data_IF_698127966308
#
_entry.id   IF_698127966308
#
_cell.length_a   1.000
_cell.length_b   1.000
_cell.length_c   1.000
_cell.angle_alpha   90.00
_cell.angle_beta   90.00
_cell.angle_gamma   90.00
#
_symmetry.space_group_name_H-M   'P 1'
#
loop_
_entity.id
_entity.type
_entity.pdbx_description
1 polymer ?
#
# COMPACT_ATOMS: atom_id res chain seq x y z
N UNK A 1 -33.36 -5.24 3.91
CA UNK A 1 -33.06 -6.21 4.00
C UNK A 1 -32.40 -6.88 4.64
N UNK A 2 -31.33 -6.47 5.76
CA UNK A 2 -30.08 -7.73 6.05
C UNK A 2 -30.68 -9.31 6.08
N UNK A 3 -30.64 -9.83 5.57
CA UNK A 3 -30.54 -11.46 6.10
C UNK A 3 -29.48 -11.99 6.89
N UNK A 4 -29.81 -12.07 8.14
CA UNK A 4 -28.70 -12.66 8.75
C UNK A 4 -27.46 -13.65 8.77
N UNK A 5 -26.41 -13.56 8.86
CA UNK A 5 -25.39 -15.17 8.24
C UNK A 5 -26.03 -16.38 8.98
N UNK A 6 -26.12 -17.24 8.64
CA UNK A 6 -26.46 -18.57 8.70
C UNK A 6 -24.76 -18.82 10.23
N UNK A 7 -25.78 -19.72 11.11
CA UNK A 7 -24.56 -20.18 12.21
C UNK A 7 -23.50 -20.57 11.23
N UNK A 8 -23.43 -21.29 10.81
CA UNK A 8 -22.58 -22.05 9.19
C UNK A 8 -21.56 -21.08 8.78
N UNK A 9 -22.13 -20.01 8.31
CA UNK A 9 -21.62 -19.64 7.30
C UNK A 9 -20.55 -18.38 8.05
N UNK A 10 -20.89 -18.19 9.47
CA UNK A 10 -20.35 -17.58 10.84
C UNK A 10 -19.22 -18.17 10.80
N UNK A 11 -19.07 -19.75 10.83
CA UNK A 11 -18.11 -20.66 11.80
C UNK A 11 -16.86 -21.03 10.18
N UNK A 12 -17.50 -20.58 9.31
CA UNK A 12 -16.48 -20.85 7.83
C UNK A 12 -15.71 -19.64 8.07
N UNK A 13 -16.11 -18.49 8.11
CA UNK A 13 -15.89 -16.78 8.42
C UNK A 13 -14.57 -16.82 9.29
N UNK A 14 -15.23 -17.35 10.68
CA UNK A 14 -14.08 -17.07 11.38
C UNK A 14 -12.73 -18.18 11.78
N UNK A 15 -12.67 -19.15 10.92
CA UNK A 15 -12.11 -20.32 10.83
C UNK A 15 -10.90 -19.83 9.52
N UNK A 16 -11.55 -19.30 8.51
CA UNK A 16 -10.69 -18.41 7.71
C UNK A 16 -9.72 -17.34 8.15
N UNK A 17 -10.36 -16.61 8.55
CA UNK A 17 -9.89 -15.07 9.89
C UNK A 17 -8.99 -15.83 10.77
N UNK A 18 -9.22 -17.03 10.96
CA UNK A 18 -7.81 -17.30 12.23
C UNK A 18 -6.71 -18.02 11.31
N UNK A 19 -6.97 -18.68 9.76
CA UNK A 19 -6.13 -19.41 8.85
C UNK A 19 -5.47 -18.65 8.11
N UNK A 20 -6.20 -17.06 7.68
CA UNK A 20 -5.82 -16.55 6.54
C UNK A 20 -5.74 -15.05 6.94
N UNK A 21 -6.16 -14.59 8.25
CA UNK A 21 -6.45 -13.21 8.52
C UNK A 21 -5.47 -12.46 8.41
N UNK A 22 -4.16 -12.69 8.08
CA UNK A 22 -3.08 -11.78 7.80
C UNK A 22 -2.86 -11.21 6.65
N UNK A 23 -3.89 -10.16 6.43
CA UNK A 23 -2.98 -9.39 5.39
C UNK A 23 -1.91 -8.90 4.98
N UNK A 24 -1.36 -8.64 3.49
CA UNK A 24 -0.76 -7.76 3.04
C UNK A 24 -0.12 -6.52 3.58
N UNK A 25 -0.96 -6.20 3.82
CA UNK A 25 -1.15 -4.76 4.39
C UNK A 25 -0.13 -4.95 6.00
N UNK A 26 -0.83 -6.39 6.74
CA UNK A 26 0.15 -6.00 8.08
C UNK A 26 1.51 -7.62 8.09
N UNK A 27 1.43 -8.11 6.15
CA UNK A 27 2.87 -8.28 6.70
C UNK A 27 3.76 -7.18 6.23
N UNK A 28 3.49 -6.38 5.34
CA UNK A 28 4.15 -5.11 5.07
C UNK A 28 4.65 -4.47 6.59
N UNK A 29 3.70 -4.44 7.32
CA UNK A 29 4.17 -3.57 8.55
C UNK A 29 3.01 -2.45 8.52
N UNK A 30 2.33 -2.65 7.92
CA UNK A 30 1.34 -1.13 8.08
C UNK A 30 0.21 -1.56 8.95
N UNK A 31 0.35 -0.97 10.23
CA UNK A 31 -0.73 -0.68 10.72
C UNK A 31 -1.96 0.33 10.88
N UNK A 32 -2.91 -0.38 9.90
CA UNK A 32 -4.33 0.14 9.18
C UNK A 32 -4.76 1.21 9.78
N UNK A 33 -5.48 2.42 9.49
CA UNK A 33 -6.25 3.66 10.07
C UNK A 33 -6.51 4.09 9.28
N UNK A 34 -7.71 4.82 9.32
CA UNK A 34 -8.45 5.54 8.34
C UNK A 34 -7.63 7.29 8.91
N UNK A 35 -6.01 7.12 8.52
CA UNK A 35 -5.45 8.47 8.59
C UNK A 35 -4.49 8.16 7.51
N UNK A 36 -4.15 10.03 7.26
CA UNK A 36 -3.07 10.05 5.89
C UNK A 36 -1.91 9.14 5.49
N UNK A 37 -1.13 8.43 6.31
CA UNK A 37 0.37 7.86 6.69
C UNK A 37 -0.13 6.50 6.22
N UNK A 38 -0.85 5.58 6.80
CA UNK A 38 -1.41 4.35 6.74
C UNK A 38 -2.00 4.04 5.57
N UNK A 39 -3.13 5.21 4.62
CA UNK A 39 -3.83 4.86 3.49
C UNK A 39 -2.88 4.92 2.33
N UNK A 40 -1.64 6.09 2.91
CA UNK A 40 -0.49 6.36 1.87
C UNK A 40 0.06 5.09 1.57
N UNK A 41 0.47 4.27 2.58
CA UNK A 41 1.03 3.39 2.67
C UNK A 41 0.46 2.07 1.93
N UNK A 42 -0.82 1.84 2.40
CA UNK A 42 -1.64 0.76 1.69
C UNK A 42 -1.82 1.04 0.23
N UNK A 43 -1.81 2.26 -0.01
CA UNK A 43 -2.00 2.60 -1.73
C UNK A 43 -0.46 2.68 -2.62
N UNK A 44 0.73 2.59 -1.53
CA UNK A 44 2.19 2.08 -2.22
C UNK A 44 1.77 0.85 -2.28
N UNK A 45 1.64 0.00 -1.31
CA UNK A 45 1.53 -1.50 -1.89
C UNK A 45 0.70 -2.20 -2.41
N UNK A 46 -0.89 -1.27 -2.24
CA UNK A 46 -1.62 -1.95 -3.84
C UNK A 46 -1.41 -1.46 -5.39
N UNK A 47 -0.28 -0.21 -5.57
CA UNK A 47 0.55 -0.34 -6.47
C UNK A 47 1.47 -1.32 -7.01
N UNK A 48 2.32 -1.42 -6.31
CA UNK A 48 3.20 -2.34 -6.19
C UNK A 48 2.63 -3.65 -6.61
N UNK A 49 1.61 -4.28 -5.56
CA UNK A 49 0.79 -5.80 -5.90
C UNK A 49 0.49 -5.93 -7.14
N UNK A 50 -0.23 -4.44 -8.09
CA UNK A 50 -0.96 -4.00 -9.05
C UNK A 50 0.16 -5.22 -10.23
N UNK A 51 1.34 -5.08 -9.88
CA UNK A 51 2.01 -5.73 -11.27
C UNK A 51 1.83 -7.33 -11.60
N UNK A 52 2.66 -7.68 -12.21
CA UNK A 52 2.53 -9.20 -12.55
C UNK A 52 3.69 -9.76 -11.70
N UNK A 53 3.71 -9.69 -10.79
CA UNK A 53 4.37 -10.20 -9.50
C UNK A 53 4.48 -10.66 -8.42
N UNK A 54 5.14 -11.74 -7.61
CA UNK A 54 4.90 -12.61 -6.62
C UNK A 54 4.65 -11.56 -5.44
N UNK A 55 3.93 -11.45 -4.60
CA UNK A 55 3.15 -10.48 -3.50
C UNK A 55 3.89 -10.40 -2.50
N UNK A 56 4.83 -11.53 -2.57
CA UNK A 56 5.62 -11.49 -1.23
C UNK A 56 6.92 -10.45 -1.80
N UNK A 57 7.33 -10.24 -3.05
CA UNK A 57 8.33 -9.12 -3.78
C UNK A 57 7.62 -7.73 -3.52
N UNK A 58 6.13 -7.73 -3.77
CA UNK A 58 5.73 -6.85 -3.27
C UNK A 58 6.01 -6.32 -2.36
N UNK A 59 5.24 -7.01 -1.29
CA UNK A 59 5.45 -6.69 0.56
C UNK A 59 7.08 -6.46 0.34
N UNK A 60 7.94 -7.29 0.20
CA UNK A 60 9.48 -6.94 0.74
C UNK A 60 9.84 -5.73 0.10
N UNK A 61 9.64 -5.17 -1.08
CA UNK A 61 9.96 -4.34 -1.85
C UNK A 61 9.26 -2.72 -1.23
N UNK A 62 7.41 -3.23 -0.52
CA UNK A 62 6.84 -2.08 0.54
C UNK A 62 7.82 -1.47 1.55
N UNK A 63 8.21 -3.05 2.59
CA UNK A 63 9.01 -2.48 3.70
C UNK A 63 10.30 -1.61 3.37
N UNK A 64 10.77 -2.55 2.75
CA UNK A 64 12.08 -1.13 1.89
C UNK A 64 12.08 -0.02 1.70
N UNK A 65 10.58 0.04 0.55
CA UNK A 65 10.32 1.91 1.19
C UNK A 65 10.40 2.26 2.47
N UNK A 66 9.65 1.84 2.90
CA UNK A 66 9.26 2.23 4.84
C UNK A 66 10.48 2.42 5.55
N UNK A 67 10.98 1.13 5.18
CA UNK A 67 12.40 1.45 6.19
C UNK A 67 13.40 2.30 5.78
N UNK A 68 13.23 2.95 4.41
CA UNK A 68 14.46 4.20 3.95
C UNK A 68 13.11 5.45 4.07
N UNK A 69 12.11 5.84 4.76
CA UNK A 69 11.51 6.58 5.53
C UNK A 69 10.49 7.26 4.53
N UNK A 70 10.13 6.55 3.33
CA UNK A 70 9.06 6.58 2.26
C UNK A 70 7.78 6.42 2.55
N UNK A 71 7.20 6.90 3.83
CA UNK A 71 6.23 6.09 4.30
C UNK A 71 4.82 7.88 4.47
N UNK A 72 5.12 8.16 3.65
CA UNK A 72 4.22 9.92 3.30
C UNK A 72 3.86 10.02 1.89
N UNK A 73 3.15 11.05 1.37
CA UNK A 73 3.38 11.12 0.34
C UNK A 73 4.28 12.32 0.12
N UNK A 74 4.63 12.73 0.82
CA UNK A 74 5.77 14.62 1.22
C UNK A 74 6.97 13.35 0.95
N UNK A 75 7.54 12.38 2.27
CA UNK A 75 8.83 11.94 2.11
C UNK A 75 9.34 11.14 1.08
N UNK A 76 7.95 10.88 0.08
CA UNK A 76 8.27 9.73 -1.28
C UNK A 76 8.57 10.38 -2.09
N UNK A 77 7.68 11.92 -2.57
CA UNK A 77 8.51 13.00 -3.78
C UNK A 77 9.64 13.59 -2.57
N UNK A 78 9.94 13.83 -1.48
CA UNK A 78 11.64 13.97 -1.47
C UNK A 78 12.63 13.60 -1.34
N UNK A 79 12.10 11.67 -1.74
CA UNK A 79 13.22 11.11 -2.27
C UNK A 79 13.64 11.26 -3.41
N UNK A 80 15.18 10.78 -4.12
CA UNK A 80 15.27 10.88 -5.03
C UNK A 80 15.01 10.01 -5.88
N UNK A 81 14.64 9.60 -7.10
CA UNK A 81 14.61 8.53 -7.73
C UNK A 81 15.73 7.42 -7.99
N UNK A 82 17.05 7.50 -7.28
CA UNK A 82 17.76 6.56 -6.97
C UNK A 82 17.66 5.78 -5.96
N UNK A 83 17.22 6.56 -5.07
CA UNK A 83 16.95 6.24 -3.38
C UNK A 83 15.69 5.29 -3.70
N UNK A 84 14.84 5.39 -4.28
CA UNK A 84 13.63 4.77 -4.85
C UNK A 84 13.41 3.47 -5.43
N UNK A 85 14.66 3.89 -6.42
CA UNK A 85 15.20 2.42 -6.96
C UNK A 85 16.31 1.28 -6.11
N UNK A 86 16.61 1.90 -5.31
CA UNK A 86 17.75 1.45 -4.79
C UNK A 86 17.23 0.37 -3.36
N UNK A 87 15.77 0.98 -2.78
CA UNK A 87 14.67 0.29 -1.84
C UNK A 87 14.30 -0.45 -2.67
N UNK A 88 13.52 -0.26 -3.90
CA UNK A 88 12.94 -1.23 -4.40
C UNK A 88 13.45 -2.68 -4.67
N UNK A 89 15.18 -2.49 -5.28
CA UNK A 89 15.38 -3.41 -5.18
C UNK A 89 15.85 -4.70 -3.94
N UNK A 90 16.40 -3.44 -3.52
CA UNK A 90 15.90 -4.28 -1.79
C UNK A 90 15.02 -5.21 -1.58
N UNK A 91 14.19 -4.87 -2.40
CA UNK A 91 12.77 -5.75 -1.90
C UNK A 91 12.71 -7.15 -2.77
N UNK A 92 13.47 -6.67 -3.61
CA UNK A 92 13.16 -8.09 -5.39
C UNK A 92 12.82 -7.47 -6.16
N UNK A 93 12.27 -6.01 -6.45
CA UNK A 93 11.48 -5.47 -7.53
C UNK A 93 12.14 -5.00 -8.57
N UNK A 94 13.53 -5.81 -8.85
CA UNK A 94 14.62 -5.03 -9.92
C UNK A 94 13.87 -5.18 -11.40
N UNK A 95 12.54 -5.84 -11.35
CA UNK A 95 12.25 -6.16 -12.77
C UNK A 95 11.15 -4.61 -13.41
N UNK A 96 11.10 -3.92 -12.38
CA UNK A 96 10.01 -2.61 -12.55
C UNK A 96 10.60 -1.53 -11.67
N UNK A 97 11.80 -1.85 -11.20
CA UNK A 97 12.15 -0.63 -10.30
C UNK A 97 12.37 0.92 -10.25
N UNK A 98 13.19 0.64 -11.93
CA UNK A 98 13.02 2.16 -12.33
C UNK A 98 11.17 2.87 -13.23
N UNK A 99 10.62 2.04 -13.33
CA UNK A 99 9.35 2.49 -13.98
C UNK A 99 8.24 2.59 -12.60
N UNK A 100 8.67 1.94 -11.89
CA UNK A 100 7.20 2.13 -10.39
C UNK A 100 8.15 2.94 -9.53
N UNK A 101 9.70 3.80 -9.86
CA UNK A 101 10.28 4.89 -9.11
C UNK A 101 9.45 6.38 -9.25
N UNK A 102 9.33 6.07 -10.87
CA UNK A 102 9.26 7.01 -11.51
C UNK A 102 7.79 7.64 -10.94
N UNK A 103 6.39 6.28 -11.13
CA UNK A 103 5.22 6.13 -10.68
C UNK A 103 5.26 6.54 -9.47
N UNK A 104 5.80 6.18 -8.18
CA UNK A 104 5.68 6.59 -7.19
C UNK A 104 5.80 8.15 -6.60
N UNK A 105 7.16 8.13 -7.41
CA UNK A 105 7.39 10.12 -7.20
C UNK A 105 6.09 10.63 -8.02
N UNK A 106 5.76 10.70 -8.78
CA UNK A 106 4.69 11.42 -9.59
C UNK A 106 3.26 11.15 -8.95
N UNK A 107 3.34 10.25 -8.52
CA UNK A 107 1.58 9.62 -7.48
C UNK A 107 2.12 10.35 -6.21
N UNK A 108 2.85 10.71 -5.73
CA UNK A 108 3.44 11.30 -4.67
C UNK A 108 2.78 13.00 -4.98
N UNK A 109 3.72 13.47 -5.68
CA UNK A 109 3.08 14.51 -6.13
C UNK A 109 1.60 14.90 -6.55
N UNK A 110 1.27 14.40 -7.12
CA UNK A 110 -0.39 13.88 -7.43
C UNK A 110 -1.17 14.05 -6.23
N UNK A 111 -1.09 13.38 -5.16
CA UNK A 111 -1.66 13.39 -3.90
C UNK A 111 -1.32 14.62 -2.75
N UNK A 112 -0.23 15.27 -3.33
CA UNK A 112 0.12 16.29 -2.39
C UNK A 112 -0.51 17.65 -2.97
N UNK A 113 -0.83 17.55 -4.47
CA UNK A 113 -1.18 18.53 -5.05
C UNK A 113 -2.49 18.82 -4.91
N UNK A 114 -3.49 17.59 -5.42
CA UNK A 114 -5.04 17.16 -6.00
C UNK A 114 -5.89 17.37 -4.02
N UNK A 115 -4.58 16.18 -3.10
CA UNK A 115 -5.82 16.33 -2.55
C UNK A 115 -4.94 16.44 -0.99
N UNK A 116 -3.88 17.24 -0.66
CA UNK A 116 -2.67 17.87 0.07
C UNK A 116 -2.12 16.79 1.02
N UNK A 117 -1.88 15.91 0.40
CA UNK A 117 -1.49 14.64 1.03
C UNK A 117 -2.52 13.31 1.89
N UNK A 118 -3.40 13.76 1.82
CA UNK A 118 -5.05 13.01 2.30
C UNK A 118 -5.91 12.39 1.41
N UNK A 119 -5.57 10.73 1.54
CA UNK A 119 -6.29 10.38 0.38
C UNK A 119 -7.92 9.72 1.12
N UNK A 120 -8.08 10.56 2.03
CA UNK A 120 -9.72 10.79 2.68
C UNK A 120 -10.02 11.78 1.81
N UNK A 121 -9.80 12.83 1.26
CA UNK A 121 -10.30 13.51 0.26
C UNK A 121 -10.08 12.89 -1.25
N UNK A 122 -9.85 12.40 -1.50
CA UNK A 122 -10.26 11.12 -2.93
C UNK A 122 -11.31 10.36 -2.52
N UNK A 123 -11.75 10.32 -1.44
CA UNK A 123 -12.72 9.62 -1.12
C UNK A 123 -13.70 10.35 -1.21
N UNK A 124 -13.65 11.46 -0.52
CA UNK A 124 -14.65 12.24 -0.38
C UNK A 124 -14.94 12.56 -1.69
N UNK A 125 -13.76 13.19 -2.12
CA UNK A 125 -14.47 13.54 -4.24
C UNK A 125 -15.23 12.39 -4.85
N UNK A 126 -14.97 11.09 -4.51
CA UNK A 126 -15.22 10.11 -5.11
C UNK A 126 -16.64 9.57 -4.86
N UNK A 127 -17.56 10.60 -3.68
CA UNK A 127 -18.73 10.16 -3.10
C UNK A 127 -18.61 8.41 -2.31
N UNK A 128 -18.06 8.77 -2.06
CA UNK A 128 -17.37 7.36 -1.06
C UNK A 128 -17.13 5.84 -1.11
#
# INVERSE_FOLDING_TARGET
MTGKASASARRITDALLEECGRTYAAEAGIRLRDTPQPLYQLLVLSHLLSARIRASVAVAAARALFAHGMRTPRRMADATWQQRVDALGEGGYRRYDERTSTQLGEGAHLVLDVWKGDLRRLRAEADG
#
